data_IF_505696168948
#
_entry.id   IF_505696168948
#
_cell.length_a   1.000
_cell.length_b   1.000
_cell.length_c   1.000
_cell.angle_alpha   90.00
_cell.angle_beta   90.00
_cell.angle_gamma   90.00
#
_symmetry.space_group_name_H-M   'P 1'
#
loop_
_entity.id
_entity.type
_entity.pdbx_description
1 polymer ?
#
# COMPACT_ATOMS: atom_id res chain seq x y z
N UNK A 1 -5.60 -27.63 -8.57
CA UNK A 1 -6.12 -26.02 -9.46
C UNK A 1 -5.76 -25.21 -8.66
N UNK A 2 -4.93 -24.01 -9.07
CA UNK A 2 -4.51 -22.91 -7.88
C UNK A 2 -6.42 -22.39 -7.49
N UNK A 3 -6.27 -21.31 -6.24
CA UNK A 3 -6.99 -20.24 -6.17
C UNK A 3 -7.10 -19.35 -6.82
N UNK A 4 -8.22 -18.24 -7.08
CA UNK A 4 -7.37 -16.91 -7.57
C UNK A 4 -8.39 -15.94 -6.56
N UNK A 5 -7.93 -15.50 -6.01
CA UNK A 5 -8.36 -14.44 -4.39
C UNK A 5 -7.96 -12.74 -5.25
N UNK A 6 -9.16 -12.24 -5.67
CA UNK A 6 -9.11 -10.94 -5.45
C UNK A 6 -9.31 -10.15 -4.16
N UNK A 7 -8.07 -9.71 -3.96
CA UNK A 7 -7.43 -8.55 -3.07
C UNK A 7 -8.40 -6.98 -3.04
N UNK A 8 -9.19 -6.85 -2.88
CA UNK A 8 -10.13 -5.69 -2.55
C UNK A 8 -11.00 -5.42 -1.14
N UNK A 9 -10.76 -5.09 -0.13
CA UNK A 9 -10.96 -5.18 1.20
C UNK A 9 -11.10 -6.48 1.17
N UNK A 10 -10.23 -6.90 0.97
CA UNK A 10 -10.36 -8.62 1.44
C UNK A 10 -9.64 -9.59 2.08
N UNK A 11 -9.69 -9.82 2.98
CA UNK A 11 -9.43 -11.14 3.76
C UNK A 11 -9.06 -12.16 3.68
N UNK A 12 -7.80 -12.95 3.36
CA UNK A 12 -7.95 -14.17 3.22
C UNK A 12 -6.42 -14.78 4.02
N UNK A 13 -7.09 -15.93 4.72
CA UNK A 13 -6.29 -16.80 5.60
C UNK A 13 -5.04 -18.27 4.42
N UNK A 14 -4.34 -18.10 4.49
CA UNK A 14 -3.29 -18.67 4.00
C UNK A 14 -2.76 -20.01 5.08
N UNK A 15 -2.91 -19.44 6.33
CA UNK A 15 -2.65 -20.82 7.12
C UNK A 15 -3.25 -20.43 8.56
N UNK A 16 -3.61 -21.36 9.16
CA UNK A 16 -3.81 -20.75 10.53
C UNK A 16 -2.96 -19.58 11.25
N UNK A 17 -1.79 -19.28 10.86
CA UNK A 17 -1.06 -18.78 11.59
C UNK A 17 -1.04 -17.23 10.56
N UNK A 18 -1.14 -17.06 9.52
CA UNK A 18 -1.03 -16.04 8.58
C UNK A 18 -2.29 -15.81 7.83
N UNK A 19 -2.26 -14.22 8.13
CA UNK A 19 -3.23 -13.78 7.32
C UNK A 19 -3.06 -12.77 6.28
N UNK A 20 -3.28 -12.60 4.62
CA UNK A 20 -3.47 -11.81 3.99
C UNK A 20 -4.53 -10.81 3.91
N UNK A 21 -4.03 -9.38 3.99
CA UNK A 21 -5.13 -8.00 3.74
C UNK A 21 -4.49 -7.91 2.33
N UNK A 22 -5.83 -7.49 1.80
CA UNK A 22 -5.72 -6.49 0.50
C UNK A 22 -6.53 -5.74 0.20
N UNK A 23 -6.23 -4.50 -0.43
CA UNK A 23 -7.33 -3.44 -1.11
C UNK A 23 -6.56 -2.47 -1.86
N UNK A 24 -7.33 -1.69 -3.16
CA UNK A 24 -5.94 -0.86 -3.69
C UNK A 24 -5.61 0.45 -2.57
N UNK A 25 -5.86 0.81 -1.45
CA UNK A 25 -5.78 1.89 -0.58
C UNK A 25 -4.77 2.88 -1.58
N UNK A 26 -5.90 3.55 -2.45
CA UNK A 26 -5.93 4.60 -2.94
C UNK A 26 -5.38 5.45 -2.43
N UNK A 27 -4.74 6.98 -2.61
CA UNK A 27 -4.18 8.13 -1.86
C UNK A 27 -5.39 8.40 -1.40
N UNK A 28 -4.70 9.78 0.00
CA UNK A 28 -5.30 10.93 0.47
C UNK A 28 -4.86 12.12 -0.49
N UNK A 29 -5.96 12.78 -1.34
CA UNK A 29 -5.25 14.07 -2.36
C UNK A 29 -6.10 15.12 -1.52
N UNK A 30 -5.64 16.10 -1.17
CA UNK A 30 -6.26 17.45 -0.28
C UNK A 30 -6.54 17.63 -1.12
N UNK A 31 -7.22 19.22 -0.76
CA UNK A 31 -8.14 20.03 -1.49
C UNK A 31 -7.12 20.28 -2.41
N UNK A 32 -6.07 21.48 -1.71
CA UNK A 32 -5.17 21.99 -2.43
C UNK A 32 -4.55 21.94 -3.18
N UNK A 33 -4.30 20.24 -3.54
CA UNK A 33 -4.15 19.77 -4.70
C UNK A 33 -4.31 18.67 -5.56
N UNK A 34 -6.33 19.06 -5.52
CA UNK A 34 -6.80 18.05 -6.36
C UNK A 34 -7.26 18.33 -7.85
N UNK A 35 -6.92 19.84 -8.21
CA UNK A 35 -6.74 20.20 -9.64
C UNK A 35 -5.13 19.38 -10.22
N UNK A 36 -4.51 19.63 -9.38
CA UNK A 36 -2.77 18.97 -10.07
C UNK A 36 -3.45 17.58 -10.11
N UNK A 37 -3.42 17.08 -9.06
CA UNK A 37 -3.34 15.92 -8.85
C UNK A 37 -4.63 14.70 -10.51
N UNK A 38 -5.61 15.32 -9.99
CA UNK A 38 -6.66 15.18 -11.65
C UNK A 38 -6.44 15.65 -12.80
N UNK A 39 -5.15 16.53 -12.88
CA UNK A 39 -4.75 16.64 -14.32
C UNK A 39 -3.20 15.82 -14.67
N UNK A 40 -2.66 15.17 -13.88
CA UNK A 40 -1.86 14.58 -13.53
C UNK A 40 -1.82 12.77 -13.60
N UNK A 41 -2.82 12.17 -12.99
CA UNK A 41 -3.19 10.85 -12.81
C UNK A 41 -3.72 10.68 -14.19
N UNK A 42 -3.31 9.18 -14.50
CA UNK A 42 -3.85 8.34 -15.68
C UNK A 42 -5.25 7.74 -14.89
N UNK A 43 -5.50 7.73 -13.85
CA UNK A 43 -6.62 6.94 -13.12
C UNK A 43 -8.04 7.98 -13.50
N UNK A 44 -7.74 8.77 -13.70
CA UNK A 44 -9.27 10.14 -13.75
C UNK A 44 -9.67 10.19 -15.05
N UNK A 45 -8.47 9.73 -15.98
CA UNK A 45 -8.45 9.54 -17.60
C UNK A 45 -9.06 7.95 -18.18
N UNK A 46 -8.87 7.49 -17.43
CA UNK A 46 -8.89 5.30 -17.60
C UNK A 46 -10.47 5.08 -16.56
N UNK A 47 -10.57 5.36 -15.86
CA UNK A 47 -10.97 4.96 -14.78
C UNK A 47 -12.41 5.96 -14.69
N UNK A 48 -13.37 5.24 -15.87
CA UNK A 48 -14.62 5.99 -16.28
C UNK A 48 -15.46 6.29 -14.72
N UNK A 49 -16.15 7.48 -14.76
CA UNK A 49 -16.90 8.37 -14.14
C UNK A 49 -16.37 8.38 -12.39
N UNK A 50 -14.99 8.39 -12.50
CA UNK A 50 -14.05 8.62 -11.47
C UNK A 50 -13.31 10.06 -10.84
N UNK A 51 -13.93 10.44 -10.24
CA UNK A 51 -13.27 11.84 -9.60
C UNK A 51 -12.18 11.79 -8.45
N UNK A 52 -11.39 13.00 -7.85
CA UNK A 52 -10.55 12.86 -6.71
C UNK A 52 -11.72 12.73 -5.80
N UNK A 53 -12.87 13.10 -5.41
CA UNK A 53 -13.68 12.82 -4.55
C UNK A 53 -13.87 10.99 -4.22
N UNK A 54 -14.44 10.56 -5.29
CA UNK A 54 -14.35 8.98 -5.56
C UNK A 54 -13.17 8.03 -4.86
N UNK A 55 -11.56 8.35 -5.53
CA UNK A 55 -10.53 8.24 -4.95
C UNK A 55 -9.98 8.39 -3.45
N UNK A 56 -10.09 9.50 -3.11
CA UNK A 56 -10.32 9.89 -1.43
C UNK A 56 -10.96 8.91 -1.17
N UNK A 57 -12.43 8.64 -1.18
CA UNK A 57 -13.60 8.17 -0.64
C UNK A 57 -13.07 6.91 -0.33
N UNK A 58 -12.57 5.97 -1.35
CA UNK A 58 -12.17 4.84 -1.82
C UNK A 58 -10.96 4.93 -0.69
N UNK A 59 -9.89 5.63 -0.72
CA UNK A 59 -8.76 5.71 0.07
C UNK A 59 -9.32 5.35 1.83
N UNK A 60 -10.28 6.22 2.19
CA UNK A 60 -10.67 6.31 3.51
C UNK A 60 -11.56 5.07 3.99
N UNK A 61 -12.50 4.34 2.86
CA UNK A 61 -12.77 3.25 3.25
C UNK A 61 -11.92 1.90 3.25
N UNK A 62 -10.73 1.85 2.56
CA UNK A 62 -9.94 1.19 2.79
C UNK A 62 -8.74 0.70 3.72
N UNK A 63 -8.97 2.07 4.38
CA UNK A 63 -8.36 2.66 5.15
C UNK A 63 -8.98 2.35 6.59
N UNK A 64 -10.28 2.44 6.81
CA UNK A 64 -11.02 2.25 7.72
C UNK A 64 -11.37 0.48 7.75
N UNK A 65 -11.52 -0.01 7.01
CA UNK A 65 -11.48 -1.42 6.87
C UNK A 65 -10.25 -2.12 6.99
N UNK A 66 -8.68 -1.96 6.77
CA UNK A 66 -7.75 -2.58 7.34
C UNK A 66 -7.81 -2.26 8.43
N UNK A 67 -7.84 -0.92 9.31
CA UNK A 67 -7.67 -0.63 10.53
C UNK A 67 -8.99 -1.68 11.63
N UNK A 68 -9.70 -1.91 10.58
CA UNK A 68 -10.96 -2.85 11.57
C UNK A 68 -10.70 -4.29 11.59
N UNK A 69 -9.96 -4.53 10.25
CA UNK A 69 -8.95 -6.24 10.14
C UNK A 69 -8.08 -6.32 11.19
N UNK A 70 -7.27 -5.27 10.89
CA UNK A 70 -6.18 -5.63 12.19
C UNK A 70 -6.31 -5.23 13.50
N UNK A 71 -7.41 -4.63 13.93
CA UNK A 71 -7.42 -4.74 14.99
C UNK A 71 -8.66 -5.41 15.66
N UNK A 72 -9.12 -6.28 14.64
CA UNK A 72 -10.35 -7.54 14.90
C UNK A 72 -9.19 -8.29 15.34
N UNK A 73 -8.51 -8.92 14.48
CA UNK A 73 -7.35 -9.61 14.51
C UNK A 73 -6.50 -9.35 15.93
N UNK A 74 -6.29 -8.72 16.02
CA UNK A 74 -4.99 -8.56 17.40
C UNK A 74 -6.11 -8.81 18.60
N UNK A 75 -7.28 -8.16 18.71
CA UNK A 75 -8.22 -8.92 19.75
C UNK A 75 -9.01 -10.45 19.78
N UNK A 76 -9.20 -10.85 18.69
CA UNK A 76 -9.68 -12.12 18.69
C UNK A 76 -8.25 -13.41 18.24
N UNK A 77 -7.61 -13.03 17.78
CA UNK A 77 -6.58 -13.52 17.11
C UNK A 77 -5.19 -13.85 17.00
N UNK A 78 -4.57 -12.71 18.17
CA UNK A 78 -2.98 -12.74 18.89
C UNK A 78 -1.88 -13.49 18.04
N UNK A 79 -2.33 -14.45 17.48
CA UNK A 79 -1.26 -15.70 17.18
C UNK A 79 -0.78 -15.43 15.73
N UNK A 80 -1.56 -14.78 15.28
CA UNK A 80 -1.42 -14.74 13.76
C UNK A 80 -0.58 -13.17 13.51
N UNK A 81 0.08 -13.85 12.12
CA UNK A 81 1.37 -12.90 11.64
C UNK A 81 -0.08 -12.44 10.43
N UNK A 82 0.05 -11.07 9.87
CA UNK A 82 -0.79 -10.44 9.35
C UNK A 82 0.18 -9.60 7.90
N UNK A 83 0.13 -10.13 6.65
CA UNK A 83 0.79 -9.29 5.23
C UNK A 83 -0.33 -8.68 4.66
N UNK A 84 0.12 -7.58 4.58
CA UNK A 84 -0.32 -6.57 3.77
C UNK A 84 -0.02 -6.33 2.49
N UNK A 85 -0.82 -6.38 1.75
CA UNK A 85 -0.85 -6.11 0.04
C UNK A 85 -1.38 -4.49 -0.14
N UNK A 86 -1.42 -3.44 -0.84
CA UNK A 86 -1.74 -2.60 -1.45
C UNK A 86 -1.35 -2.19 -3.03
N UNK A 87 -2.10 -1.06 -3.36
CA UNK A 87 -1.47 -0.77 -4.57
C UNK A 87 -0.77 0.57 -4.36
N UNK A 88 -0.96 1.50 -3.78
CA UNK A 88 -0.54 2.68 -3.40
C UNK A 88 0.31 2.86 -1.89
N UNK A 89 1.47 3.52 -1.77
CA UNK A 89 2.34 3.45 -0.63
C UNK A 89 1.70 3.93 0.69
N UNK A 90 1.76 3.45 1.88
CA UNK A 90 1.19 4.01 2.82
C UNK A 90 1.95 4.47 3.42
N UNK A 91 3.44 5.21 3.07
CA UNK A 91 4.44 5.48 3.30
C UNK A 91 4.86 7.45 2.94
N UNK A 92 5.55 7.94 3.50
CA UNK A 92 5.77 9.56 2.52
C UNK A 92 6.52 9.94 4.02
N UNK A 93 7.27 9.35 4.81
CA UNK A 93 8.27 10.00 5.91
C UNK A 93 9.62 9.12 5.41
N UNK A 94 9.08 7.90 5.18
CA UNK A 94 10.51 7.04 4.98
C UNK A 94 11.24 7.25 4.06
N UNK A 95 12.43 8.14 3.78
CA UNK A 95 13.03 8.34 2.86
C UNK A 95 13.48 6.85 2.02
N UNK A 96 13.45 6.11 2.63
CA UNK A 96 13.75 4.96 1.84
C UNK A 96 12.87 4.00 0.52
N UNK A 97 11.47 3.77 1.18
CA UNK A 97 10.36 4.05 0.81
C UNK A 97 9.94 5.19 -0.11
N UNK A 98 10.49 6.27 -0.33
CA UNK A 98 10.16 7.77 -0.87
C UNK A 98 11.33 7.49 -2.16
N UNK A 99 10.56 7.53 -3.56
CA UNK A 99 11.26 7.86 -4.55
C UNK A 99 11.99 9.44 -4.74
N UNK A 100 13.53 9.63 -4.61
CA UNK A 100 13.99 11.43 -4.65
C UNK A 100 13.52 12.19 -6.02
N UNK A 101 12.87 11.29 -6.86
CA UNK A 101 11.84 12.36 -7.81
C UNK A 101 11.47 13.00 -7.61
N UNK A 102 10.33 12.28 -7.00
CA UNK A 102 9.05 12.86 -5.92
C UNK A 102 8.83 13.34 -4.71
N UNK A 103 10.31 13.84 -4.06
CA UNK A 103 10.77 14.16 -2.87
C UNK A 103 9.70 15.93 -2.59
N UNK A 104 9.61 16.37 -3.84
CA UNK A 104 9.64 18.11 -3.84
C UNK A 104 8.14 17.97 -4.79
N UNK A 105 7.34 16.62 -5.30
CA UNK A 105 6.56 16.76 -6.34
C UNK A 105 5.24 17.35 -5.60
N UNK A 106 4.64 17.97 -6.46
CA UNK A 106 3.03 18.51 -5.61
C UNK A 106 2.15 17.67 -6.40
N UNK A 107 2.95 16.06 -6.82
CA UNK A 107 1.90 14.80 -7.13
C UNK A 107 2.11 14.03 -6.37
N UNK A 108 3.13 14.40 -5.73
CA UNK A 108 3.40 13.20 -4.15
C UNK A 108 2.69 12.42 -3.46
N UNK A 109 1.46 13.19 -2.93
CA UNK A 109 -0.15 13.09 -2.41
C UNK A 109 -0.88 12.50 -2.81
N UNK A 110 -0.46 11.51 -4.50
CA UNK A 110 -1.09 10.76 -5.34
C UNK A 110 -0.66 9.80 -5.56
N UNK A 111 0.59 9.47 -4.99
CA UNK A 111 1.28 8.40 -4.98
C UNK A 111 1.32 7.49 -3.56
N UNK A 112 1.31 8.29 -2.66
CA UNK A 112 1.54 7.86 -1.41
C UNK A 112 0.64 8.70 -0.20
N UNK A 113 0.32 7.96 0.81
CA UNK A 113 -0.41 8.64 1.92
C UNK A 113 0.54 8.28 3.25
N UNK A 114 0.83 9.59 4.22
CA UNK A 114 0.95 9.31 5.34
C UNK A 114 0.00 8.44 6.32
N UNK A 115 0.11 6.93 6.42
CA UNK A 115 -0.24 6.53 7.73
C UNK A 115 0.24 6.12 9.13
N UNK A 116 1.30 6.80 9.30
CA UNK A 116 2.31 6.67 10.32
C UNK A 116 1.50 6.81 11.83
N UNK A 117 0.44 7.55 11.40
CA UNK A 117 -0.83 7.40 12.99
C UNK A 117 -1.67 6.43 12.99
N UNK A 118 -1.41 5.78 12.53
CA UNK A 118 -2.87 4.50 11.53
C UNK A 118 -2.71 3.43 12.81
N UNK A 119 -3.37 2.80 13.46
CA UNK A 119 -3.67 1.48 13.92
C UNK A 119 -2.96 0.37 12.78
N UNK A 120 -3.68 -0.05 11.66
CA UNK A 120 -2.72 -0.72 10.86
C UNK A 120 -0.84 -0.75 10.97
N UNK A 121 -0.40 0.58 10.67
CA UNK A 121 0.85 0.77 10.82
C UNK A 121 1.34 0.43 12.37
N UNK A 122 0.48 0.65 13.33
CA UNK A 122 1.59 0.27 14.54
C UNK A 122 1.71 -1.03 14.98
N UNK A 123 0.65 -1.80 14.64
CA UNK A 123 0.39 -3.64 15.21
C UNK A 123 1.12 -3.86 15.01
N UNK A 124 2.05 -4.91 15.59
CA UNK A 124 2.95 -5.88 16.01
C UNK A 124 2.84 -7.17 14.82
N UNK A 125 1.64 -7.18 14.75
CA UNK A 125 1.11 -8.51 14.39
C UNK A 125 1.28 -7.77 12.76
N UNK A 126 1.45 -6.74 12.29
CA UNK A 126 1.87 -6.69 10.77
C UNK A 126 3.51 -6.80 10.39
N UNK A 127 3.71 -8.05 9.92
CA UNK A 127 5.15 -8.39 9.45
C UNK A 127 5.55 -8.23 8.12
N UNK A 128 4.70 -7.90 7.22
CA UNK A 128 5.04 -7.44 6.14
C UNK A 128 3.88 -6.45 5.61
N UNK A 129 4.34 -5.34 4.65
CA UNK A 129 3.51 -4.45 3.89
C UNK A 129 4.22 -4.69 2.50
N UNK A 130 3.37 -5.07 1.42
CA UNK A 130 3.87 -4.98 0.11
C UNK A 130 3.10 -3.71 -0.74
N UNK A 131 3.60 -3.03 -1.24
CA UNK A 131 3.13 -2.20 -1.84
C UNK A 131 3.62 -1.91 -3.85
N UNK A 132 3.22 -1.02 -4.61
CA UNK A 132 3.24 -0.70 -5.87
C UNK A 132 3.36 0.99 -5.89
N UNK A 133 2.62 1.29 -7.47
CA UNK A 133 2.48 2.22 -8.14
C UNK A 133 3.57 3.15 -8.06
N UNK A 134 4.82 3.23 -7.22
CA UNK A 134 5.82 4.54 -7.29
C UNK A 134 6.45 3.59 -8.40
N UNK A 135 6.70 2.33 -8.97
CA UNK A 135 7.64 2.14 -9.62
C UNK A 135 9.27 2.61 -8.92
N UNK A 136 9.68 2.37 -7.75
CA UNK A 136 10.32 2.44 -7.17
C UNK A 136 10.66 1.12 -5.55
N UNK A 137 11.95 0.53 -6.16
CA UNK A 137 11.82 -0.98 -5.29
C UNK A 137 12.51 -0.50 -4.15
N UNK A 138 11.87 -1.25 -3.11
CA UNK A 138 12.21 -1.20 -1.80
C UNK A 138 12.38 -2.31 -1.02
N UNK A 139 13.12 -2.33 0.06
CA UNK A 139 13.52 -3.93 0.91
C UNK A 139 14.24 -3.36 2.11
N UNK A 140 13.09 -3.39 3.38
CA UNK A 140 13.70 -2.80 4.78
C UNK A 140 12.94 -3.54 6.03
N UNK A 141 13.48 -3.34 6.86
CA UNK A 141 12.85 -3.44 8.24
C UNK A 141 12.26 -2.39 8.89
N UNK A 142 11.41 -2.19 9.23
CA UNK A 142 11.17 -0.64 9.91
C UNK A 142 12.02 -0.72 11.00
N UNK A 143 12.16 0.73 11.27
CA UNK A 143 13.22 0.59 12.42
C UNK A 143 12.72 0.78 13.70
N UNK A 144 13.07 0.21 14.29
CA UNK A 144 12.25 -0.40 16.22
C UNK A 144 11.40 -1.35 15.97
N UNK A 145 10.79 -2.24 14.89
CA UNK A 145 9.74 -3.15 14.40
C UNK A 145 10.62 -4.88 13.68
N UNK A 146 9.13 -5.93 13.89
CA UNK A 146 9.68 -6.57 13.14
C UNK A 146 9.12 -6.57 11.25
N UNK A 147 8.57 -5.20 10.65
CA UNK A 147 7.68 -5.53 10.26
C UNK A 147 8.71 -5.24 8.58
N UNK A 148 8.83 -6.26 7.76
CA UNK A 148 9.26 -5.98 6.66
C UNK A 148 8.50 -4.91 5.69
N UNK A 149 8.80 -4.12 4.44
CA UNK A 149 8.46 -3.07 3.83
C UNK A 149 8.76 -3.56 2.63
N UNK A 150 8.24 -3.52 1.64
CA UNK A 150 9.06 -3.93 0.39
C UNK A 150 7.76 -3.60 -0.62
N UNK A 151 8.59 -3.51 -1.83
CA UNK A 151 8.33 -3.12 -3.14
C UNK A 151 8.87 -3.76 -4.28
N UNK A 152 8.65 -4.48 -5.14
CA UNK A 152 9.18 -5.15 -6.20
C UNK A 152 9.13 -4.74 -7.45
N UNK A 153 8.85 -3.70 -7.89
CA UNK A 153 8.02 -3.43 -9.49
C UNK A 153 8.80 -3.79 -10.49
N UNK A 154 8.08 -4.12 -11.78
CA UNK A 154 8.81 -4.03 -12.79
C UNK A 154 9.25 -2.89 -13.57
N UNK A 155 8.32 -2.28 -13.40
CA UNK A 155 7.91 -1.09 -14.02
C UNK A 155 7.32 -0.82 -15.73
N UNK A 156 7.45 0.12 -16.47
CA UNK A 156 6.74 0.11 -17.73
C UNK A 156 8.47 -0.71 -18.43
N UNK A 157 7.63 -1.43 -19.55
CA UNK A 157 8.46 -2.05 -20.78
C UNK A 157 9.04 -1.48 -21.48
N UNK A 158 8.81 0.22 -21.84
CA UNK A 158 9.94 1.41 -22.02
C UNK A 158 10.86 2.35 -21.00
N UNK A 159 10.35 1.33 -19.31
CA UNK A 159 11.01 2.04 -18.77
C UNK A 159 11.30 1.12 -17.36
N UNK A 160 12.07 0.20 -17.54
CA UNK A 160 12.02 -0.48 -16.08
C UNK A 160 12.56 -0.42 -14.91
N UNK A 161 11.58 -0.36 -13.86
CA UNK A 161 12.45 0.25 -12.49
C UNK A 161 13.50 -0.04 -11.98
N UNK A 162 14.48 0.09 -10.96
CA UNK A 162 15.96 -0.16 -11.28
C UNK A 162 15.33 -1.38 -9.60
N UNK A 163 16.34 -2.07 -9.81
CA UNK A 163 16.25 -3.07 -9.14
C UNK A 163 14.94 -4.18 -8.58
N UNK A 164 14.08 -4.46 -9.66
CA UNK A 164 13.30 -5.11 -9.98
C UNK A 164 14.01 -6.60 -9.91
N UNK A 165 13.59 -7.63 -8.72
CA UNK A 165 14.56 -8.84 -8.82
C UNK A 165 12.97 -9.88 -9.08
N UNK A 166 12.58 -10.92 -10.18
CA UNK A 166 11.95 -11.65 -10.56
C UNK A 166 11.71 -12.99 -10.01
N UNK A 167 12.74 -13.23 -9.02
CA UNK A 167 13.36 -14.44 -7.89
C UNK A 167 13.22 -14.13 -6.62
N UNK A 168 12.42 -12.58 -6.13
CA UNK A 168 11.90 -12.14 -4.86
C UNK A 168 11.65 -13.09 -3.96
N UNK A 169 11.58 -13.96 -3.18
CA UNK A 169 11.03 -14.53 -2.49
C UNK A 169 11.33 -13.75 -0.55
N UNK A 170 9.90 -13.68 0.17
CA UNK A 170 9.98 -12.63 1.18
C UNK A 170 9.03 -14.10 2.20
N UNK A 171 9.70 -13.95 3.37
CA UNK A 171 9.62 -15.06 4.58
C UNK A 171 8.75 -14.22 5.40
N UNK A 172 7.76 -14.71 6.36
CA UNK A 172 6.78 -13.66 7.16
C UNK A 172 6.72 -14.49 8.37
#
# INVERSE_FOLDING_TARGET
MGSFVFLDQTRYDISPDVTVLGCTLFSQVSEVHKDQVSYGLKDFYHIRDWTVDDHTAAHEADLGWLNGQVSHITASEPHRKIVIFTHHSPITQDPRAVDPRHVNSSLSSAFASDLSGQKVRKSPLVRLWAFGHTHFNVSYIEEGTEKMVVSNQRGYYFSQAKGFDGELVVRV
#
